data_IF_711186798730
#
_entry.id   IF_711186798730
#
_cell.length_a   1.000
_cell.length_b   1.000
_cell.length_c   1.000
_cell.angle_alpha   90.00
_cell.angle_beta   90.00
_cell.angle_gamma   90.00
#
_symmetry.space_group_name_H-M   'P 1'
#
loop_
_entity.id
_entity.type
_entity.pdbx_description
1 polymer ?
#
# COMPACT_ATOMS: atom_id res chain seq x y z
N UNK A 1 -0.02 7.96 1.96
CA UNK A 1 -0.79 7.08 1.38
C UNK A 1 0.11 5.45 1.68
N UNK A 2 -0.68 5.12 2.75
CA UNK A 2 -0.06 3.93 3.26
C UNK A 2 -0.57 2.34 2.89
N UNK A 3 0.25 1.44 2.99
CA UNK A 3 -0.33 -0.12 2.46
C UNK A 3 -0.47 -1.39 3.43
N UNK A 4 -1.90 -1.37 4.15
CA UNK A 4 -2.51 -1.52 4.79
C UNK A 4 -2.71 -3.40 4.71
N UNK A 5 -4.07 -3.21 4.31
CA UNK A 5 -4.81 -4.54 3.74
C UNK A 5 -4.10 -5.06 2.50
N UNK A 6 -3.85 -3.79 1.28
CA UNK A 6 -3.64 -4.12 0.61
C UNK A 6 -4.48 -4.26 -0.48
N UNK A 7 -5.83 -4.64 -0.57
CA UNK A 7 -6.72 -4.44 -1.23
C UNK A 7 -6.77 -3.27 -2.11
N UNK A 8 -6.81 -2.42 -2.37
CA UNK A 8 -6.90 -1.04 -2.67
C UNK A 8 -5.78 -1.06 -3.58
N UNK A 9 -4.39 -1.14 -3.66
CA UNK A 9 -3.50 -1.24 -4.56
C UNK A 9 -3.65 -2.60 -5.40
N UNK A 10 -3.97 -3.92 -5.02
CA UNK A 10 -4.52 -4.77 -5.79
C UNK A 10 -5.43 -4.32 -6.98
N UNK A 11 -6.49 -3.81 -6.60
CA UNK A 11 -7.17 -3.14 -7.58
C UNK A 11 -6.37 -2.14 -8.57
N UNK A 12 -6.28 -1.27 -8.17
CA UNK A 12 -5.15 -0.55 -9.09
C UNK A 12 -4.20 -1.15 -10.29
N UNK A 13 -3.47 -2.19 -9.94
CA UNK A 13 -2.40 -2.87 -10.37
C UNK A 13 -3.03 -3.63 -11.11
N UNK A 14 -4.12 -4.18 -10.29
CA UNK A 14 -4.73 -5.26 -11.72
C UNK A 14 -5.36 -4.09 -12.81
N UNK A 15 -5.97 -2.79 -13.13
CA UNK A 15 -6.92 -2.19 -13.41
C UNK A 15 -5.61 -1.83 -14.72
N UNK A 16 -4.12 -1.34 -14.15
CA UNK A 16 -2.87 -1.48 -15.07
C UNK A 16 -2.76 -2.44 -15.85
N UNK A 17 -2.62 -3.78 -15.25
CA UNK A 17 -2.62 -4.75 -16.22
C UNK A 17 -3.79 -5.36 -17.48
N UNK A 18 -4.87 -5.03 -16.60
CA UNK A 18 -6.25 -5.03 -17.44
C UNK A 18 -5.97 -4.38 -18.59
N UNK A 19 -4.95 -2.55 -19.05
CA UNK A 19 -5.03 -1.61 -19.76
C UNK A 19 -3.94 -2.52 -20.74
N UNK A 20 -3.31 -3.38 -20.30
CA UNK A 20 -2.25 -3.98 -21.49
C UNK A 20 -0.93 -3.30 -20.56
N UNK A 21 -0.69 -2.71 -19.46
CA UNK A 21 0.76 -2.68 -18.87
C UNK A 21 1.51 -3.61 -18.40
N UNK A 22 2.57 -4.14 -18.92
CA UNK A 22 3.22 -5.26 -18.33
C UNK A 22 3.78 -4.86 -16.98
N UNK A 23 3.47 -5.96 -16.31
CA UNK A 23 3.59 -5.86 -14.59
C UNK A 23 5.13 -5.39 -14.70
N UNK A 24 5.95 -5.91 -15.71
CA UNK A 24 7.53 -5.12 -15.25
C UNK A 24 7.39 -3.85 -15.29
N UNK A 25 6.71 -3.06 -15.90
CA UNK A 25 7.06 -1.45 -15.67
C UNK A 25 5.77 -0.95 -14.65
N UNK A 26 5.80 -1.77 -13.72
CA UNK A 26 4.56 -1.38 -13.02
C UNK A 26 5.87 -1.41 -11.84
N UNK A 27 5.73 0.02 -10.94
CA UNK A 27 6.64 -0.04 -9.41
C UNK A 27 5.59 0.65 -8.46
N UNK A 28 5.24 0.12 -7.34
CA UNK A 28 4.38 0.40 -6.68
C UNK A 28 5.08 0.75 -5.49
N UNK A 29 5.27 2.14 -5.31
CA UNK A 29 5.66 3.15 -4.38
C UNK A 29 4.66 3.35 -2.83
N UNK A 30 5.15 3.27 -1.91
CA UNK A 30 4.67 3.76 -0.61
C UNK A 30 5.46 4.20 0.37
N UNK A 31 4.85 5.12 0.72
CA UNK A 31 5.87 5.76 2.46
C UNK A 31 5.68 4.69 3.34
N UNK A 32 4.42 3.91 3.82
CA UNK A 32 4.52 2.99 5.51
C UNK A 32 3.82 1.73 5.01
N UNK A 33 4.63 0.73 4.79
CA UNK A 33 3.48 -0.38 4.74
C UNK A 33 3.57 -1.03 5.64
N UNK A 34 2.81 -2.33 6.32
CA UNK A 34 2.34 -3.07 6.85
C UNK A 34 2.78 -4.33 6.45
N UNK A 35 3.19 -5.09 6.96
CA UNK A 35 3.68 -6.80 6.72
C UNK A 35 2.94 -7.36 5.47
N UNK A 36 1.51 -7.36 6.23
CA UNK A 36 0.19 -8.01 5.90
C UNK A 36 -0.10 -7.66 4.22
N UNK A 37 -0.03 -5.96 4.25
CA UNK A 37 0.08 -5.70 3.26
C UNK A 37 0.70 -6.13 1.42
N UNK A 38 2.20 -5.71 2.15
CA UNK A 38 2.89 -6.62 1.52
C UNK A 38 2.91 -7.75 1.11
N UNK A 39 2.90 -8.58 2.19
CA UNK A 39 2.29 -10.03 1.67
C UNK A 39 1.26 -10.39 0.58
N UNK A 40 0.11 -9.85 0.39
CA UNK A 40 -1.35 -9.43 0.56
C UNK A 40 -0.90 -9.06 -1.17
N UNK A 41 -0.24 -8.15 -1.48
CA UNK A 41 0.48 -7.68 -2.89
C UNK A 41 1.77 -8.84 -3.29
N UNK A 42 2.42 -9.00 -2.78
CA UNK A 42 3.27 -10.03 -3.79
C UNK A 42 2.73 -11.27 -3.80
N UNK A 43 1.77 -11.75 -2.80
CA UNK A 43 0.67 -13.00 -3.36
C UNK A 43 0.41 -13.06 -4.42
N UNK A 44 -0.23 -11.76 -5.25
CA UNK A 44 -1.02 -11.99 -6.29
C UNK A 44 0.04 -11.23 -7.25
N UNK A 45 0.80 -10.59 -7.34
CA UNK A 45 1.55 -10.08 -7.98
C UNK A 45 3.61 -10.26 -7.68
N UNK A 46 3.82 -11.67 -7.86
CA UNK A 46 5.66 -12.03 -7.54
C UNK A 46 6.19 -11.26 -8.04
N UNK A 47 5.78 -10.80 -9.53
CA UNK A 47 7.17 -10.11 -9.84
C UNK A 47 7.07 -8.74 -9.96
N UNK A 48 6.17 -8.12 -9.35
CA UNK A 48 6.31 -6.31 -9.04
C UNK A 48 7.48 -5.79 -8.13
N UNK A 49 7.86 -5.04 -8.61
CA UNK A 49 8.65 -3.68 -7.51
C UNK A 49 7.70 -3.22 -6.48
N UNK A 50 8.27 -3.74 -5.16
CA UNK A 50 7.64 -2.77 -4.58
C UNK A 50 8.84 -1.88 -3.72
N UNK A 51 8.40 -0.46 -3.50
CA UNK A 51 9.27 0.51 -3.11
C UNK A 51 8.25 1.10 -1.75
N UNK A 52 8.81 1.07 -0.29
CA UNK A 52 8.51 1.37 0.77
C UNK A 52 9.69 2.27 1.62
N UNK A 53 9.04 3.22 1.97
CA UNK A 53 10.51 4.03 2.93
C UNK A 53 10.41 3.26 4.81
N UNK A 54 9.45 3.01 4.93
CA UNK A 54 9.35 2.43 6.30
C UNK A 54 7.93 0.83 6.38
N UNK A 55 8.16 -0.18 6.97
CA UNK A 55 7.48 -1.17 7.06
C UNK A 55 7.14 -0.97 8.96
N UNK A 56 5.90 -0.91 8.89
CA UNK A 56 5.48 -1.02 10.76
C UNK A 56 5.29 -1.92 10.92
N UNK A 57 5.03 -2.72 12.12
CA UNK A 57 5.36 -3.50 13.14
C UNK A 57 3.54 -4.20 13.06
N UNK A 58 2.74 -3.83 13.25
CA UNK A 58 1.35 -4.20 12.94
C UNK A 58 0.16 -3.03 12.41
N UNK A 59 -1.01 -3.70 12.12
CA UNK A 59 -2.32 -2.98 12.15
C UNK A 59 -2.84 -3.56 13.17
N UNK A 60 -3.88 -2.62 13.71
CA UNK A 60 -4.74 -2.10 14.63
C UNK A 60 -6.28 -3.10 14.06
N UNK A 61 -6.77 -2.84 14.91
CA UNK A 61 -8.33 -3.38 14.58
C UNK A 61 -8.64 -2.68 13.60
N UNK A 62 -8.68 -1.72 13.58
CA UNK A 62 -9.19 -0.74 12.38
C UNK A 62 -8.44 -0.28 10.95
N UNK A 63 -7.46 -1.18 11.04
CA UNK A 63 -6.50 -1.38 9.66
C UNK A 63 -5.48 -0.22 9.69
N UNK A 64 -5.24 0.56 10.97
CA UNK A 64 -4.16 1.78 10.97
C UNK A 64 -2.57 1.45 11.97
N UNK A 65 -1.90 1.65 10.96
CA UNK A 65 -0.42 1.58 11.72
C UNK A 65 0.07 2.13 12.79
N UNK A 66 0.48 1.34 13.66
CA UNK A 66 1.19 1.63 15.04
C UNK A 66 2.41 1.36 15.32
N UNK A 67 3.18 2.44 15.36
CA UNK A 67 2.79 3.79 15.91
C UNK A 67 2.56 5.06 15.42
N UNK A 68 2.62 4.00 14.27
CA UNK A 68 2.12 5.33 12.93
C UNK A 68 2.24 6.97 13.05
N UNK A 69 1.98 7.33 11.71
CA UNK A 69 1.33 8.86 11.83
C UNK A 69 0.06 8.80 11.70
N UNK A 70 -0.92 8.04 11.98
CA UNK A 70 -2.78 8.69 11.85
C UNK A 70 -2.74 8.83 10.37
N UNK A 71 -4.41 9.03 9.74
CA UNK A 71 -4.50 8.95 8.70
C UNK A 71 -3.61 9.83 7.97
N UNK A 72 -2.93 9.93 7.17
CA UNK A 72 -1.77 10.63 5.76
C UNK A 72 -2.49 11.66 5.31
N UNK A 73 -3.69 11.19 4.90
CA UNK A 73 -4.51 11.85 3.95
C UNK A 73 -4.73 13.34 4.51
N UNK A 74 -5.60 12.84 6.02
CA UNK A 74 -6.48 14.18 6.64
C UNK A 74 -5.44 15.25 7.46
N UNK A 75 -3.97 14.70 7.46
CA UNK A 75 -2.69 15.63 7.79
C UNK A 75 -1.94 15.88 7.05
N UNK A 76 -2.60 15.49 5.94
CA UNK A 76 -1.60 16.06 4.88
C UNK A 76 -2.64 17.34 3.69
N UNK A 77 -4.02 16.84 3.77
CA UNK A 77 -4.52 17.50 3.21
C UNK A 77 -5.60 18.44 4.50
N UNK A 78 -5.29 18.64 5.97
CA UNK A 78 -5.69 19.60 6.79
C UNK A 78 -7.18 18.99 7.15
N UNK A 79 -7.43 18.01 6.95
CA UNK A 79 -9.08 17.37 6.66
C UNK A 79 -9.14 17.24 8.77
N UNK A 80 -7.98 17.05 9.31
CA UNK A 80 -8.27 16.82 10.74
C UNK A 80 -9.39 17.93 11.62
N UNK A 81 -10.83 17.80 10.81
CA UNK A 81 -11.59 18.10 11.76
C UNK A 81 -12.87 17.44 12.62
#
# INVERSE_FOLDING_TARGET
>A
MALLAGSSANQAIELLIQKGVPVSHIIFLNLISAPEGIHCVCKRFPYLKIITSEIDVALNEELRVIPGMGEFGDRYFGTDD
#
